data_IF_110316336733
#
_entry.id   IF_110316336733
#
_cell.length_a   1.000
_cell.length_b   1.000
_cell.length_c   1.000
_cell.angle_alpha   90.00
_cell.angle_beta   90.00
_cell.angle_gamma   90.00
#
_symmetry.space_group_name_H-M   'P 1'
#
loop_
_entity.id
_entity.type
_entity.pdbx_description
1 polymer ?
#
# COMPACT_ATOMS: atom_id res chain seq x y z
N UNK A 1 25.77 -6.52 75.03
CA UNK A 1 26.42 -4.86 75.00
C UNK A 1 25.83 -4.25 74.44
N UNK A 2 25.19 -3.45 75.36
CA UNK A 2 24.25 -1.94 74.60
C UNK A 2 25.12 -0.95 74.59
N UNK A 3 24.94 0.01 73.95
CA UNK A 3 24.67 1.09 73.68
C UNK A 3 23.82 2.30 73.32
N UNK A 4 23.69 3.18 74.27
CA UNK A 4 22.42 3.84 74.36
C UNK A 4 22.93 5.24 74.08
N UNK A 5 22.15 6.18 73.98
CA UNK A 5 22.73 8.16 74.16
C UNK A 5 22.86 8.49 72.72
N UNK A 6 22.44 9.62 72.98
CA UNK A 6 21.11 10.46 72.69
C UNK A 6 21.64 11.99 71.87
N UNK A 7 20.54 13.06 71.57
CA UNK A 7 20.80 14.20 71.48
C UNK A 7 21.61 15.35 70.92
N UNK A 8 21.27 15.93 69.84
CA UNK A 8 20.84 17.39 70.40
C UNK A 8 20.96 18.33 68.76
N UNK A 9 19.92 18.82 68.70
CA UNK A 9 20.07 20.23 68.46
C UNK A 9 19.93 21.11 67.60
N UNK A 10 18.34 22.06 67.88
CA UNK A 10 18.06 23.00 66.55
C UNK A 10 19.29 24.48 66.49
N UNK A 11 19.19 25.09 65.66
CA UNK A 11 18.71 26.55 64.92
C UNK A 11 18.98 26.98 63.62
N UNK A 12 18.45 27.19 63.10
CA UNK A 12 18.37 29.09 62.45
C UNK A 12 19.32 29.70 61.55
N UNK A 13 18.58 30.31 60.25
CA UNK A 13 19.08 31.16 59.72
C UNK A 13 19.95 31.80 58.72
N UNK A 14 19.32 32.17 57.32
CA UNK A 14 20.35 32.63 56.38
C UNK A 14 19.22 33.03 55.80
N UNK A 15 18.73 33.97 55.57
CA UNK A 15 17.83 34.65 54.41
C UNK A 15 18.92 35.64 53.99
N UNK A 16 19.08 35.31 52.36
CA UNK A 16 18.40 36.55 51.63
C UNK A 16 19.38 35.93 50.10
N UNK A 17 18.56 35.52 49.11
CA UNK A 17 18.45 36.93 48.24
C UNK A 17 17.80 36.11 46.80
N UNK A 18 16.38 36.60 46.50
CA UNK A 18 16.00 36.55 45.01
C UNK A 18 16.53 37.18 44.30
N UNK A 19 17.27 36.58 43.23
CA UNK A 19 17.91 37.26 41.91
C UNK A 19 17.15 36.93 40.69
N UNK A 20 15.89 37.83 40.40
CA UNK A 20 15.08 37.66 39.40
C UNK A 20 15.63 37.91 37.98
N UNK A 21 15.49 36.89 36.67
CA UNK A 21 16.44 36.63 35.36
C UNK A 21 16.42 35.81 34.52
N UNK A 22 15.92 35.93 33.76
CA UNK A 22 15.10 35.60 32.50
C UNK A 22 16.08 34.26 31.79
N UNK A 23 15.98 33.04 32.23
CA UNK A 23 15.87 32.12 31.41
C UNK A 23 15.33 31.31 30.49
N UNK A 24 15.12 31.51 29.26
CA UNK A 24 14.00 30.85 28.33
C UNK A 24 15.38 29.90 27.86
N UNK A 25 15.03 28.60 28.86
CA UNK A 25 15.75 27.69 28.49
C UNK A 25 14.26 26.90 28.18
N UNK A 26 13.40 27.17 26.56
CA UNK A 26 12.92 26.07 25.82
C UNK A 26 13.52 24.66 25.80
N UNK A 27 13.08 24.05 27.14
CA UNK A 27 13.79 22.97 27.00
C UNK A 27 12.71 21.60 25.98
N UNK A 28 13.34 21.89 24.62
CA UNK A 28 12.69 21.08 23.66
C UNK A 28 12.80 19.29 24.09
N UNK A 29 12.06 19.11 24.71
CA UNK A 29 11.86 17.81 25.33
C UNK A 29 11.18 17.40 23.52
N UNK A 30 12.66 17.14 23.44
CA UNK A 30 12.80 15.97 22.07
C UNK A 30 12.45 14.70 23.27
N UNK A 31 11.22 14.25 23.30
CA UNK A 31 10.41 12.86 24.04
C UNK A 31 10.96 11.99 21.93
N UNK A 32 11.89 11.32 22.69
CA UNK A 32 12.70 10.75 21.44
C UNK A 32 11.49 9.54 21.61
N UNK A 33 10.13 10.01 20.31
CA UNK A 33 9.20 8.65 20.35
C UNK A 33 10.07 7.91 19.91
N UNK A 34 10.18 6.39 21.10
CA UNK A 34 10.54 5.13 20.69
C UNK A 34 9.86 5.18 19.58
N UNK A 35 10.50 4.59 18.50
CA UNK A 35 9.55 4.25 16.81
C UNK A 35 9.12 2.49 17.44
N UNK A 36 8.18 2.32 17.50
CA UNK A 36 7.59 1.56 17.95
C UNK A 36 7.46 0.62 16.88
N UNK A 37 8.81 -0.27 16.93
CA UNK A 37 8.81 -1.48 15.60
C UNK A 37 7.53 -2.23 15.64
N UNK A 38 7.06 -2.24 14.43
CA UNK A 38 5.91 -3.52 13.80
C UNK A 38 5.96 -4.66 13.84
N UNK A 39 5.87 -5.87 13.69
CA UNK A 39 6.00 -7.16 13.65
C UNK A 39 4.99 -7.42 12.48
N UNK A 40 5.23 -7.93 11.39
CA UNK A 40 4.55 -8.36 10.33
C UNK A 40 5.25 -10.01 10.14
N UNK A 41 4.43 -10.32 10.19
CA UNK A 41 4.60 -12.69 9.24
C UNK A 41 4.51 -12.18 7.58
N UNK A 42 5.49 -12.90 7.26
CA UNK A 42 5.65 -13.22 5.98
C UNK A 42 5.85 -14.70 5.47
N UNK A 43 5.05 -15.34 4.71
CA UNK A 43 5.26 -17.05 4.50
C UNK A 43 5.62 -17.16 3.19
N UNK A 44 6.81 -17.53 3.62
CA UNK A 44 7.95 -17.95 2.73
C UNK A 44 7.02 -19.64 1.86
N UNK A 45 6.93 -19.23 0.42
CA UNK A 45 5.80 -20.09 -0.01
C UNK A 45 6.81 -20.98 -1.51
N UNK A 46 6.32 -22.49 -1.38
CA UNK A 46 6.57 -22.96 -3.01
C UNK A 46 5.03 -22.75 -3.66
N UNK A 47 5.34 -22.88 -5.17
CA UNK A 47 4.29 -24.16 -5.63
C UNK A 47 4.51 -25.39 -5.54
N UNK A 48 3.07 -25.55 -5.00
CA UNK A 48 2.72 -27.00 -4.90
C UNK A 48 1.16 -27.30 -5.47
N UNK A 49 1.35 -27.97 -7.01
CA UNK A 49 -0.04 -27.95 -7.49
C UNK A 49 -0.68 -26.79 -8.10
N UNK A 50 0.46 -25.98 -8.60
CA UNK A 50 -0.48 -24.87 -8.87
C UNK A 50 -0.90 -23.92 -8.00
N UNK A 51 -0.45 -23.59 -6.49
CA UNK A 51 -1.15 -22.89 -5.38
C UNK A 51 0.39 -22.87 -5.10
N UNK A 52 0.32 -21.17 -4.19
CA UNK A 52 1.20 -21.58 -2.79
C UNK A 52 0.94 -21.82 -1.64
N UNK A 53 1.83 -22.74 -1.65
CA UNK A 53 1.82 -23.14 -0.21
C UNK A 53 3.23 -23.01 0.72
N UNK A 54 2.81 -22.22 1.87
CA UNK A 54 3.52 -21.66 3.08
C UNK A 54 4.58 -22.87 3.61
N UNK A 55 5.43 -22.69 3.46
CA UNK A 55 6.62 -23.33 4.02
C UNK A 55 7.27 -23.31 5.50
N UNK A 56 7.39 -21.61 5.93
CA UNK A 56 8.12 -21.35 6.70
C UNK A 56 7.72 -20.20 6.60
N UNK A 57 7.59 -19.39 7.96
CA UNK A 57 6.74 -18.31 8.45
C UNK A 57 7.96 -16.93 8.68
N UNK A 58 8.28 -15.85 8.48
CA UNK A 58 9.26 -15.33 8.79
C UNK A 58 8.44 -13.75 9.70
N UNK A 59 8.99 -13.60 10.78
CA UNK A 59 8.51 -12.40 11.67
C UNK A 59 9.41 -11.21 11.45
N UNK A 60 9.15 -10.25 10.88
CA UNK A 60 10.03 -8.98 10.49
C UNK A 60 9.90 -8.21 11.23
N UNK A 61 10.77 -7.51 11.66
CA UNK A 61 10.41 -6.00 12.90
C UNK A 61 11.14 -5.10 11.52
N UNK A 62 10.67 -4.07 11.46
CA UNK A 62 10.22 -2.46 10.46
C UNK A 62 9.71 -1.44 11.26
N UNK A 63 10.37 -0.15 10.85
CA UNK A 63 9.70 1.10 11.37
C UNK A 63 8.97 1.72 10.29
N UNK A 64 7.82 2.65 10.68
CA UNK A 64 7.36 3.21 9.55
C UNK A 64 7.91 3.50 8.45
N UNK A 65 9.22 4.11 8.29
CA UNK A 65 10.24 4.30 7.12
C UNK A 65 10.24 3.34 6.57
N UNK A 66 10.44 2.01 6.71
CA UNK A 66 10.44 0.70 6.14
C UNK A 66 9.36 0.10 5.58
N UNK A 67 8.26 0.46 5.89
CA UNK A 67 6.35 -0.04 5.36
C UNK A 67 6.66 0.27 4.11
N UNK A 68 6.92 -0.43 3.38
CA UNK A 68 7.04 0.01 1.63
C UNK A 68 7.62 -1.66 1.41
N UNK A 69 6.94 -2.03 -0.03
CA UNK A 69 7.09 -3.19 -0.60
C UNK A 69 8.84 -3.43 -0.22
N UNK A 70 9.38 -2.37 -1.08
CA UNK A 70 10.79 -2.77 -1.12
C UNK A 70 11.64 -2.79 0.20
N UNK A 71 11.13 -2.36 1.65
CA UNK A 71 11.69 -2.36 3.07
C UNK A 71 11.49 -2.96 3.13
N UNK A 72 10.40 -3.58 3.03
CA UNK A 72 9.48 -5.07 3.75
C UNK A 72 10.39 -6.66 2.86
N UNK A 73 10.46 -6.18 1.81
CA UNK A 73 11.52 -7.44 0.34
C UNK A 73 12.99 -7.72 1.56
N UNK A 74 13.42 -6.39 1.69
CA UNK A 74 14.83 -6.16 2.41
C UNK A 74 14.87 -6.83 3.59
N UNK A 75 13.71 -6.65 4.26
CA UNK A 75 13.72 -7.06 5.58
C UNK A 75 13.59 -8.89 5.74
N UNK A 76 12.92 -9.15 4.37
CA UNK A 76 12.66 -10.79 4.14
C UNK A 76 14.07 -11.43 3.63
N UNK A 77 14.76 -10.84 3.09
CA UNK A 77 15.93 -11.06 2.51
C UNK A 77 16.87 -11.33 3.33
N UNK A 78 17.08 -10.10 4.39
CA UNK A 78 17.97 -9.87 5.36
C UNK A 78 17.94 -11.16 6.31
N UNK A 79 16.56 -11.92 6.43
CA UNK A 79 15.86 -12.75 7.48
C UNK A 79 16.27 -13.96 6.69
N UNK A 80 16.53 -14.11 5.65
CA UNK A 80 16.15 -15.20 4.87
C UNK A 80 17.90 -16.11 4.41
N UNK A 81 18.75 -14.50 4.16
CA UNK A 81 20.13 -14.69 3.94
C UNK A 81 20.42 -15.68 2.73
N UNK A 82 19.28 -15.45 1.68
CA UNK A 82 19.76 -15.84 0.29
C UNK A 82 19.85 -14.72 -0.90
N UNK A 83 19.97 -15.45 -2.00
CA UNK A 83 20.29 -14.59 -3.43
C UNK A 83 19.58 -14.31 -4.07
N UNK A 84 18.40 -15.68 -3.97
CA UNK A 84 17.55 -15.34 -4.61
C UNK A 84 16.65 -14.46 -4.44
N UNK A 85 16.23 -13.66 -6.16
CA UNK A 85 14.99 -12.40 -5.64
C UNK A 85 13.98 -12.82 -6.05
N UNK A 86 12.78 -12.33 -4.88
CA UNK A 86 11.74 -12.88 -4.36
C UNK A 86 10.83 -11.62 -4.69
N UNK A 87 9.56 -12.45 -4.33
CA UNK A 87 8.21 -11.42 -5.10
C UNK A 87 7.71 -11.74 -4.00
N UNK A 88 6.46 -10.64 -3.05
CA UNK A 88 5.65 -10.26 -2.04
C UNK A 88 4.45 -10.41 -3.31
N UNK A 89 3.22 -11.60 -3.11
CA UNK A 89 1.88 -11.99 -3.04
C UNK A 89 0.75 -11.59 -2.37
N UNK A 90 -0.22 -11.45 -2.30
CA UNK A 90 -1.39 -11.54 -1.85
C UNK A 90 -2.02 -12.50 -1.43
N UNK A 91 -2.83 -13.28 -0.72
CA UNK A 91 -3.01 -14.33 -0.32
C UNK A 91 -3.80 -15.09 -1.61
N UNK A 92 -4.30 -14.53 -2.75
CA UNK A 92 -4.75 -14.69 -4.21
C UNK A 92 -3.85 -15.20 -5.26
N UNK A 93 -2.34 -15.15 -5.02
CA UNK A 93 -1.50 -14.88 -5.52
C UNK A 93 -0.95 -13.90 -6.61
N UNK A 94 -1.74 -12.94 -6.22
CA UNK A 94 -1.25 -11.65 -7.28
C UNK A 94 -0.25 -10.85 -6.49
N UNK A 95 0.63 -10.41 -7.31
CA UNK A 95 2.06 -9.43 -6.57
C UNK A 95 1.91 -7.65 -6.32
N UNK A 96 2.38 -7.77 -4.48
CA UNK A 96 1.77 -6.35 -4.09
C UNK A 96 2.76 -5.72 -4.79
N UNK A 97 2.23 -4.43 -5.24
CA UNK A 97 2.71 -3.42 -5.95
C UNK A 97 3.54 -2.27 -5.25
N UNK A 98 4.45 -1.61 -5.12
CA UNK A 98 5.07 -0.65 -4.44
C UNK A 98 3.64 0.94 -4.73
N UNK A 99 2.97 0.92 -3.62
CA UNK A 99 2.09 1.84 -4.42
C UNK A 99 1.63 2.96 -2.70
N UNK A 100 0.96 4.12 -3.01
CA UNK A 100 0.68 4.94 -1.95
C UNK A 100 0.22 3.46 -0.34
N UNK A 101 -0.65 2.92 -1.29
CA UNK A 101 -1.97 1.76 -1.01
C UNK A 101 -1.42 0.81 0.30
N UNK A 102 -0.04 0.26 -0.37
CA UNK A 102 0.80 -0.50 0.59
C UNK A 102 1.87 -0.07 0.80
N UNK A 103 1.49 1.30 1.83
CA UNK A 103 2.65 1.82 2.49
C UNK A 103 2.09 2.00 4.08
N UNK A 104 2.87 2.22 4.93
CA UNK A 104 3.04 2.40 6.06
C UNK A 104 2.20 1.27 6.81
N UNK A 105 2.88 1.04 8.18
CA UNK A 105 2.73 -0.27 8.92
C UNK A 105 1.25 -0.68 9.09
N UNK A 106 0.40 0.07 8.83
CA UNK A 106 -1.52 -0.48 8.82
C UNK A 106 -1.74 -1.60 7.63
N UNK A 107 -1.43 -1.39 6.80
CA UNK A 107 -1.53 -2.22 5.52
C UNK A 107 -0.64 -3.78 5.84
N UNK A 108 0.34 -3.44 6.21
CA UNK A 108 1.64 -4.92 6.54
C UNK A 108 0.64 -5.84 7.67
N UNK A 109 0.61 -4.63 8.69
CA UNK A 109 -0.17 -5.69 9.94
C UNK A 109 -1.86 -6.08 9.46
N UNK A 110 -2.03 -5.40 9.08
CA UNK A 110 -3.80 -6.08 8.31
C UNK A 110 -3.37 -7.26 7.65
N UNK A 111 -2.72 -7.16 6.81
CA UNK A 111 -2.19 -8.11 6.25
C UNK A 111 -1.27 -9.33 5.96
N UNK A 112 -0.94 -8.94 6.95
CA UNK A 112 0.48 -10.12 7.73
C UNK A 112 -0.15 -11.53 7.44
N UNK A 113 -1.19 -11.54 7.34
CA UNK A 113 -2.02 -13.46 7.66
C UNK A 113 -2.13 -13.90 5.97
N UNK A 114 -1.59 -13.21 5.16
CA UNK A 114 -2.10 -13.50 3.52
C UNK A 114 -0.75 -13.23 2.63
N UNK A 115 0.79 -12.33 2.95
CA UNK A 115 1.77 -12.18 2.54
C UNK A 115 2.42 -13.41 2.26
N UNK A 116 2.32 -13.89 0.74
CA UNK A 116 3.52 -14.64 0.73
C UNK A 116 4.41 -13.82 0.11
N UNK A 117 5.80 -14.86 0.08
CA UNK A 117 7.35 -14.36 -0.51
C UNK A 117 7.36 -15.75 -1.38
N UNK A 118 7.99 -15.09 -2.59
CA UNK A 118 8.04 -16.24 -3.24
C UNK A 118 8.93 -16.01 -4.35
N UNK A 119 9.97 -17.33 -5.16
CA UNK A 119 10.78 -16.89 -5.83
C UNK A 119 10.39 -16.32 -7.21
N UNK A 120 10.97 -15.36 -7.88
CA UNK A 120 10.18 -14.58 -9.08
C UNK A 120 10.11 -15.62 -10.03
N UNK A 121 11.28 -16.60 -10.61
CA UNK A 121 11.14 -17.41 -11.59
C UNK A 121 9.61 -18.14 -11.48
N UNK A 122 9.86 -18.67 -10.21
CA UNK A 122 8.20 -19.71 -10.00
C UNK A 122 7.03 -18.79 -10.36
N UNK A 123 6.63 -17.08 -10.09
CA UNK A 123 5.71 -16.39 -10.32
C UNK A 123 4.88 -16.21 -11.66
N UNK A 124 6.76 -15.68 -12.32
CA UNK A 124 7.01 -16.00 -14.13
C UNK A 124 6.52 -16.88 -14.65
N UNK A 125 6.36 -18.31 -13.99
CA UNK A 125 6.16 -19.18 -14.42
C UNK A 125 4.61 -19.16 -14.42
N UNK A 126 3.74 -19.14 -13.50
CA UNK A 126 2.59 -19.22 -13.13
C UNK A 126 1.89 -18.32 -14.17
N UNK A 127 2.28 -17.14 -14.27
CA UNK A 127 1.73 -15.56 -14.78
C UNK A 127 1.78 -16.12 -16.10
N UNK A 128 2.41 -16.21 -16.71
CA UNK A 128 2.69 -17.05 -18.12
C UNK A 128 1.62 -17.99 -18.65
N UNK A 129 1.97 -19.17 -17.63
CA UNK A 129 0.73 -20.37 -18.04
C UNK A 129 -0.54 -20.02 -17.83
N UNK A 130 -0.68 -18.94 -16.67
CA UNK A 130 -2.33 -18.32 -16.82
C UNK A 130 -2.80 -17.69 -18.05
N UNK A 131 -1.77 -16.83 -18.87
CA UNK A 131 -1.99 -15.80 -19.88
C UNK A 131 -1.84 -16.86 -20.96
N UNK A 132 -1.36 -17.90 -21.23
CA UNK A 132 -1.74 -19.10 -22.31
C UNK A 132 -2.97 -19.72 -21.99
N UNK A 133 -3.45 -19.81 -21.08
CA UNK A 133 -4.53 -21.09 -20.90
C UNK A 133 -5.86 -19.66 -20.99
N UNK A 134 -5.88 -18.24 -20.66
CA UNK A 134 -6.76 -17.17 -21.26
C UNK A 134 -6.62 -17.25 -22.87
N UNK A 135 -5.76 -17.61 -23.34
CA UNK A 135 -5.32 -17.31 -24.95
C UNK A 135 -5.70 -18.17 -25.57
N UNK A 136 -5.63 -19.78 -25.41
CA UNK A 136 -6.61 -20.68 -25.38
C UNK A 136 -8.06 -20.85 -25.46
N UNK A 137 -8.43 -19.91 -24.33
CA UNK A 137 -9.76 -19.59 -24.73
C UNK A 137 -10.43 -18.63 -25.40
N UNK A 138 -9.52 -17.87 -25.82
CA UNK A 138 -9.27 -16.72 -27.00
C UNK A 138 -10.08 -17.23 -28.68
N UNK A 139 -9.13 -18.57 -28.12
CA UNK A 139 -9.38 -19.08 -29.59
C UNK A 139 -11.18 -19.56 -29.70
N UNK A 140 -11.75 -19.59 -28.79
CA UNK A 140 -13.17 -19.99 -28.51
C UNK A 140 -14.02 -18.26 -28.39
N UNK A 141 -13.34 -17.25 -28.85
CA UNK A 141 -14.02 -15.97 -28.74
C UNK A 141 -14.96 -16.05 -29.94
N UNK A 142 -16.34 -16.02 -29.95
CA UNK A 142 -17.25 -15.96 -31.05
C UNK A 142 -17.06 -14.75 -32.22
N UNK A 143 -16.92 -15.12 -33.16
CA UNK A 143 -16.71 -14.10 -34.56
C UNK A 143 -18.04 -13.39 -34.39
N UNK A 144 -19.21 -13.48 -33.75
CA UNK A 144 -20.25 -12.87 -33.41
C UNK A 144 -20.11 -11.72 -32.36
N UNK A 145 -18.85 -11.53 -31.58
CA UNK A 145 -18.53 -10.09 -31.02
C UNK A 145 -17.63 -9.04 -31.92
N UNK A 146 -16.36 -9.64 -32.42
CA UNK A 146 -15.89 -9.07 -33.09
C UNK A 146 -16.70 -8.19 -34.57
N UNK A 147 -17.75 -9.06 -34.65
CA UNK A 147 -18.80 -8.63 -35.74
C UNK A 147 -19.85 -7.97 -35.08
N UNK A 148 -20.64 -8.09 -34.19
CA UNK A 148 -21.14 -6.87 -33.41
C UNK A 148 -20.64 -5.46 -33.11
N UNK A 149 -19.16 -5.52 -33.06
CA UNK A 149 -18.44 -4.30 -32.67
C UNK A 149 -18.04 -3.88 -34.02
N UNK A 150 -17.91 -4.29 -35.14
CA UNK A 150 -17.96 -3.57 -36.17
C UNK A 150 -19.23 -3.22 -36.94
N UNK A 151 -20.33 -3.82 -36.32
CA UNK A 151 -21.16 -3.39 -36.93
C UNK A 151 -21.77 -1.79 -35.95
N UNK A 152 -21.59 -2.25 -34.52
CA UNK A 152 -21.59 -0.96 -33.69
C UNK A 152 -20.86 0.62 -34.25
N UNK A 153 -19.27 0.22 -34.61
CA UNK A 153 -18.50 0.84 -35.58
C UNK A 153 -19.08 1.42 -36.22
N UNK A 154 -19.65 0.97 -37.60
CA UNK A 154 -20.06 1.24 -38.93
C UNK A 154 -21.35 1.87 -38.69
N UNK A 155 -21.85 1.42 -37.71
CA UNK A 155 -23.54 2.29 -37.38
C UNK A 155 -23.63 4.03 -36.68
N UNK A 156 -22.11 3.70 -35.78
CA UNK A 156 -21.67 5.07 -35.50
C UNK A 156 -21.29 6.47 -36.04
N UNK A 157 -20.63 5.79 -37.30
CA UNK A 157 -19.94 6.78 -38.03
C UNK A 157 -20.86 7.95 -38.64
N UNK A 158 -22.33 7.56 -38.65
CA UNK A 158 -23.27 8.57 -39.14
C UNK A 158 -23.73 9.22 -38.29
N UNK A 159 -23.50 9.27 -36.82
CA UNK A 159 -24.08 9.77 -35.64
C UNK A 159 -23.11 11.60 -35.72
N UNK A 160 -22.23 11.50 -35.90
CA UNK A 160 -21.81 13.20 -36.11
C UNK A 160 -22.55 14.04 -37.78
N UNK A 161 -23.04 13.32 -38.06
CA UNK A 161 -23.82 14.16 -39.70
C UNK A 161 -25.28 14.54 -38.92
N UNK A 162 -26.08 13.13 -38.32
CA UNK A 162 -27.48 13.51 -37.53
C UNK A 162 -27.00 14.60 -36.51
N UNK A 163 -26.40 14.75 -35.69
CA UNK A 163 -25.84 15.81 -34.57
C UNK A 163 -25.92 17.29 -35.12
N UNK A 164 -25.14 16.88 -36.97
CA UNK A 164 -24.79 18.51 -37.29
C UNK A 164 -26.75 19.03 -38.08
N UNK A 165 -27.65 17.69 -38.09
CA UNK A 165 -28.66 17.99 -38.93
C UNK A 165 -29.44 18.63 -37.65
N UNK A 166 -29.56 17.64 -36.62
CA UNK A 166 -30.18 18.55 -35.15
C UNK A 166 -30.01 19.57 -34.82
N UNK A 167 -28.25 20.15 -34.70
CA UNK A 167 -28.00 21.25 -34.61
C UNK A 167 -28.74 22.33 -34.92
N UNK A 168 -28.38 22.45 -36.72
CA UNK A 168 -29.04 22.78 -38.23
C UNK A 168 -30.49 22.96 -37.69
N UNK A 169 -31.25 22.31 -37.40
CA UNK A 169 -33.00 22.74 -37.26
C UNK A 169 -33.17 23.25 -35.74
N UNK A 170 -32.18 23.10 -35.15
CA UNK A 170 -32.96 23.61 -33.65
C UNK A 170 -32.44 25.56 -33.82
N UNK A 171 -31.53 25.24 -35.12
CA UNK A 171 -31.57 26.94 -35.55
C UNK A 171 -32.27 27.56 -36.15
N UNK A 172 -32.50 26.77 -36.82
CA UNK A 172 -33.80 27.49 -38.13
C UNK A 172 -35.02 27.32 -37.16
N UNK A 173 -35.71 26.88 -36.11
CA UNK A 173 -36.53 26.55 -35.37
C UNK A 173 -36.80 28.15 -34.34
N UNK A 174 -35.03 28.48 -33.71
CA UNK A 174 -34.97 29.43 -33.01
C UNK A 174 -35.09 30.75 -33.92
N UNK A 175 -34.33 30.81 -35.16
CA UNK A 175 -34.44 32.07 -35.95
C UNK A 175 -36.00 32.16 -36.10
N UNK A 176 -36.77 31.31 -36.40
CA UNK A 176 -37.93 31.35 -37.03
C UNK A 176 -39.04 31.24 -35.78
N UNK A 177 -38.70 31.42 -34.82
CA UNK A 177 -39.10 31.93 -33.15
C UNK A 177 -38.96 33.37 -33.40
N UNK A 178 -37.86 33.81 -33.65
CA UNK A 178 -37.56 35.22 -33.57
C UNK A 178 -37.89 36.39 -34.70
N UNK A 179 -38.59 35.55 -35.55
CA UNK A 179 -39.07 36.52 -36.43
C UNK A 179 -40.57 36.60 -36.69
N UNK A 180 -41.14 35.90 -35.86
CA UNK A 180 -42.86 35.83 -35.44
C UNK A 180 -43.13 36.62 -34.12
N UNK A 181 -42.23 36.99 -33.42
CA UNK A 181 -42.40 37.72 -32.25
C UNK A 181 -42.23 39.29 -32.47
#
# INVERSE_FOLDING_TARGET
>A
MHSFLQHTGAAASGRTQEVDGPHSGTAIHTATRLQQQTIANVFLADLVGGKWTPQKTVAIRFNEHEASVPGILAKVQDAVGGEEVLILTDGQGNEILDTEGTKGSTYWKQNSRKVFDVPEQQFLEIRSKKRRFSQRDDDSQPPEVLERTEEVVLASQDLPEVAQTIRRLKNVQQSRMHLLA
#
